data_IF_265923217261
#
_entry.id   IF_265923217261
#
_cell.length_a   1.000
_cell.length_b   1.000
_cell.length_c   1.000
_cell.angle_alpha   90.00
_cell.angle_beta   90.00
_cell.angle_gamma   90.00
#
_symmetry.space_group_name_H-M   'P 1'
#
loop_
_entity.id
_entity.type
_entity.pdbx_description
1 polymer ?
#
# COMPACT_ATOMS: atom_id res chain seq x y z
N UNK A 1 36.70 11.68 9.55
CA UNK A 1 35.51 11.42 8.71
C UNK A 1 35.58 11.44 7.09
N UNK A 2 34.98 10.87 6.24
CA UNK A 2 35.64 11.27 5.33
C UNK A 2 34.41 12.53 4.59
N UNK A 3 35.04 13.61 3.88
CA UNK A 3 34.25 14.53 3.02
C UNK A 3 33.58 13.62 2.03
N UNK A 4 33.28 12.71 1.82
CA UNK A 4 33.11 11.23 0.46
C UNK A 4 31.48 11.34 0.97
N UNK A 5 32.04 10.94 2.35
CA UNK A 5 30.27 10.15 2.87
C UNK A 5 29.23 10.52 2.68
N UNK A 6 28.97 12.43 2.63
CA UNK A 6 27.95 12.86 2.21
C UNK A 6 27.18 13.04 0.93
N UNK A 7 28.45 12.28 -0.01
CA UNK A 7 28.28 12.41 -1.34
C UNK A 7 26.62 11.31 -2.14
N UNK A 8 26.87 10.39 -1.12
CA UNK A 8 25.50 9.02 -1.25
C UNK A 8 25.28 9.07 -0.21
N UNK A 9 23.46 9.00 -0.70
CA UNK A 9 22.32 8.79 0.31
C UNK A 9 22.33 7.41 0.17
N UNK A 10 21.69 7.10 1.44
CA UNK A 10 21.03 5.50 1.62
C UNK A 10 18.95 5.55 1.43
N UNK A 11 18.77 4.88 0.61
CA UNK A 11 17.19 5.21 0.74
C UNK A 11 16.39 4.28 0.81
N UNK A 12 15.51 4.25 1.69
CA UNK A 12 14.12 3.12 1.64
C UNK A 12 12.76 3.65 0.19
N UNK A 13 12.64 2.41 -0.27
CA UNK A 13 11.07 2.91 -0.76
C UNK A 13 10.57 2.05 -1.08
N UNK A 14 8.91 2.25 -0.47
CA UNK A 14 7.77 1.33 -0.39
C UNK A 14 7.28 1.55 -1.92
N UNK A 15 6.89 0.32 -2.73
CA UNK A 15 6.05 0.21 -3.68
C UNK A 15 4.45 0.20 -3.68
N UNK A 16 3.68 1.28 -2.85
CA UNK A 16 2.63 0.85 -3.10
C UNK A 16 1.91 1.11 -4.61
N UNK A 17 0.45 0.19 -4.41
CA UNK A 17 -0.06 0.72 -5.46
C UNK A 17 -1.27 1.90 -6.16
N UNK A 18 -0.92 2.36 -4.88
CA UNK A 18 -1.64 3.57 -4.25
C UNK A 18 -1.06 4.77 -4.47
N UNK A 19 -0.25 4.67 -3.35
CA UNK A 19 0.91 5.86 -3.07
C UNK A 19 2.83 4.92 -2.90
N UNK A 20 3.39 6.35 -3.48
CA UNK A 20 5.24 5.77 -3.19
C UNK A 20 5.35 6.42 -1.26
N UNK A 21 6.01 5.54 -0.83
CA UNK A 21 7.45 6.17 0.20
C UNK A 21 8.44 5.97 -0.37
N UNK A 22 9.02 7.16 0.40
CA UNK A 22 10.47 7.52 0.23
C UNK A 22 11.36 7.56 1.35
N UNK A 23 11.77 6.91 2.23
CA UNK A 23 12.71 6.79 3.28
C UNK A 23 13.79 7.55 3.37
N UNK A 24 14.94 8.31 4.03
CA UNK A 24 16.15 8.46 3.74
C UNK A 24 16.69 8.21 5.18
N UNK A 25 17.85 7.64 5.00
CA UNK A 25 18.65 7.42 6.33
C UNK A 25 18.51 8.71 7.01
N UNK A 26 18.26 8.35 8.55
CA UNK A 26 18.69 9.86 9.43
C UNK A 26 17.91 10.58 9.18
N UNK A 27 17.00 10.80 8.04
CA UNK A 27 15.62 12.23 7.86
C UNK A 27 14.40 11.48 8.24
N UNK A 28 14.53 10.25 7.95
CA UNK A 28 12.67 9.32 8.17
C UNK A 28 12.05 9.70 6.88
N UNK A 29 10.47 9.39 7.00
CA UNK A 29 10.14 9.47 5.45
C UNK A 29 10.10 10.74 5.31
N UNK A 30 10.66 11.21 4.19
CA UNK A 30 10.82 12.71 3.46
C UNK A 30 9.55 12.84 2.17
N UNK A 31 9.26 11.32 1.61
CA UNK A 31 8.13 11.43 0.35
C UNK A 31 7.25 10.67 0.35
N UNK A 32 5.71 10.63 0.26
CA UNK A 32 4.70 10.54 0.39
C UNK A 32 3.80 10.67 -0.74
N UNK A 33 3.40 9.90 -2.34
CA UNK A 33 2.92 10.30 -3.18
C UNK A 33 2.40 9.45 -3.81
N UNK A 34 0.98 9.85 -4.46
CA UNK A 34 0.29 8.79 -5.32
C UNK A 34 1.52 8.45 -6.03
N UNK A 35 1.02 6.87 -6.51
CA UNK A 35 1.70 6.18 -7.71
C UNK A 35 1.13 6.15 -9.06
N UNK A 36 1.42 7.38 -9.54
CA UNK A 36 0.56 7.65 -10.49
C UNK A 36 1.59 9.11 -11.61
N UNK A 37 1.52 8.93 -12.53
CA UNK A 37 1.79 9.22 -14.06
C UNK A 37 0.90 9.63 -14.70
N UNK A 38 1.24 11.14 -14.90
CA UNK A 38 0.64 12.18 -16.28
C UNK A 38 1.55 12.25 -17.65
N UNK A 39 1.08 11.73 -19.00
CA UNK A 39 2.11 11.46 -19.87
C UNK A 39 1.32 12.36 -20.74
N UNK A 40 1.70 13.25 -22.15
CA UNK A 40 0.91 14.11 -22.87
C UNK A 40 0.62 12.24 -24.53
N UNK A 41 -0.30 12.25 -24.16
CA UNK A 41 -0.41 11.20 -25.53
C UNK A 41 0.19 11.33 -26.36
N UNK A 42 0.37 12.44 -27.22
CA UNK A 42 0.78 12.73 -28.46
C UNK A 42 2.25 11.99 -28.51
N UNK A 43 3.12 13.09 -27.87
CA UNK A 43 4.98 12.92 -27.47
C UNK A 43 5.16 11.76 -26.43
N UNK A 44 4.83 11.26 -25.97
CA UNK A 44 5.02 10.89 -24.67
C UNK A 44 5.57 10.85 -23.65
N UNK A 45 5.76 12.33 -23.46
CA UNK A 45 6.02 13.33 -22.76
C UNK A 45 5.31 12.97 -21.34
N UNK A 46 6.20 13.06 -19.96
CA UNK A 46 6.05 13.07 -18.97
C UNK A 46 5.61 14.68 -18.68
N UNK A 47 4.64 14.72 -17.85
CA UNK A 47 3.78 16.19 -17.72
C UNK A 47 4.05 16.24 -16.37
N UNK A 48 3.50 15.15 -15.32
CA UNK A 48 3.66 15.24 -14.41
C UNK A 48 3.87 14.13 -13.49
N UNK A 49 3.84 13.89 -12.12
CA UNK A 49 4.29 12.93 -11.50
C UNK A 49 3.62 12.84 -9.61
N UNK A 50 3.12 11.77 -9.39
CA UNK A 50 2.37 12.06 -7.63
C UNK A 50 0.79 12.45 -7.56
N UNK A 51 1.01 13.51 -6.94
CA UNK A 51 -0.01 14.66 -6.70
C UNK A 51 -0.10 15.72 -7.76
N UNK A 52 1.03 15.98 -8.13
CA UNK A 52 0.43 16.85 -9.23
C UNK A 52 -0.51 16.16 -10.70
N UNK A 53 0.35 14.93 -10.69
CA UNK A 53 -0.68 13.97 -12.08
C UNK A 53 -2.23 13.99 -11.66
N UNK A 54 -1.95 13.62 -10.43
CA UNK A 54 -3.51 13.51 -9.73
C UNK A 54 -4.42 14.66 -9.80
N UNK A 55 -3.86 15.80 -9.58
CA UNK A 55 -4.78 17.31 -9.90
C UNK A 55 -4.75 16.88 -11.77
N UNK A 56 -3.82 16.91 -12.06
CA UNK A 56 -4.18 16.92 -13.74
C UNK A 56 -5.32 15.58 -14.33
N UNK A 57 -4.85 14.63 -13.69
CA UNK A 57 -6.19 13.54 -14.11
C UNK A 57 -8.00 13.93 -13.73
N UNK A 58 -7.62 14.90 -12.54
CA UNK A 58 -9.34 15.62 -12.14
C UNK A 58 -9.72 16.52 -13.41
N UNK A 59 -8.59 17.01 -14.26
CA UNK A 59 -8.88 18.23 -14.89
C UNK A 59 -8.30 17.62 -16.69
N UNK A 60 -8.73 16.58 -17.01
CA UNK A 60 -8.04 16.35 -17.85
C UNK A 60 -8.46 16.67 -19.05
N UNK A 61 -8.27 16.35 -20.56
CA UNK A 61 -8.67 16.81 -22.19
C UNK A 61 -7.82 14.98 -22.49
N UNK A 62 -8.38 15.19 -24.21
CA UNK A 62 -8.12 14.10 -24.43
C UNK A 62 -6.40 14.28 -25.16
N UNK A 63 -5.70 14.80 -24.88
CA UNK A 63 -4.53 14.72 -25.42
C UNK A 63 -3.66 14.31 -23.97
N UNK A 64 -4.18 13.50 -22.89
CA UNK A 64 -3.29 13.56 -21.86
C UNK A 64 -3.68 12.00 -21.18
N UNK A 65 -2.24 11.21 -21.10
CA UNK A 65 -3.14 9.63 -20.47
C UNK A 65 -2.48 9.54 -19.09
N UNK A 66 -2.87 8.97 -18.16
CA UNK A 66 -3.18 8.59 -16.92
C UNK A 66 -2.42 7.50 -16.90
N UNK A 67 -1.47 7.18 -16.34
CA UNK A 67 -1.00 5.72 -15.92
C UNK A 67 -1.14 5.76 -14.34
N UNK A 68 -1.16 4.26 -14.27
CA UNK A 68 -0.73 3.71 -12.67
C UNK A 68 0.17 2.67 -12.92
N UNK A 69 1.48 2.85 -12.57
CA UNK A 69 2.59 1.73 -12.54
C UNK A 69 2.34 0.36 -12.02
N UNK A 70 1.83 0.68 -10.55
CA UNK A 70 1.92 -0.30 -9.87
C UNK A 70 -0.25 -1.02 -9.84
N UNK A 71 -0.40 -2.28 -10.45
CA UNK A 71 -1.67 -2.31 -10.58
C UNK A 71 -1.65 -4.09 -9.73
N UNK A 72 -2.73 -3.85 -8.75
CA UNK A 72 -2.83 -4.98 -7.75
C UNK A 72 -1.21 -5.53 -7.36
N UNK A 73 -0.45 -5.01 -6.92
CA UNK A 73 1.23 -5.45 -6.29
C UNK A 73 2.06 -5.76 -7.35
N UNK A 74 1.48 -5.65 -8.99
CA UNK A 74 2.79 -5.95 -9.76
C UNK A 74 3.01 -4.62 -10.85
N UNK A 75 3.94 -4.55 -11.48
CA UNK A 75 4.34 -3.61 -12.28
C UNK A 75 3.84 -3.51 -13.86
N UNK A 76 2.63 -2.82 -13.88
CA UNK A 76 2.35 -2.76 -15.16
C UNK A 76 2.44 -2.15 -15.96
N UNK A 77 3.74 -1.43 -16.30
CA UNK A 77 4.26 -0.42 -16.68
C UNK A 77 5.51 0.40 -16.38
N UNK A 78 6.56 -1.02 -16.60
CA UNK A 78 7.96 -0.50 -16.19
C UNK A 78 8.62 0.92 -16.59
N UNK A 79 8.54 1.71 -18.07
CA UNK A 79 8.48 2.87 -18.25
C UNK A 79 8.16 4.10 -17.27
N UNK A 80 6.94 3.89 -16.83
CA UNK A 80 5.92 4.97 -16.32
C UNK A 80 6.85 4.97 -14.70
N UNK A 81 7.21 3.15 -14.01
CA UNK A 81 7.30 3.01 -13.04
C UNK A 81 9.02 4.10 -12.78
N UNK A 82 10.16 3.80 -14.08
CA UNK A 82 11.26 4.13 -14.17
C UNK A 82 11.36 5.89 -14.20
N UNK A 83 9.70 6.55 -14.77
CA UNK A 83 10.07 7.91 -14.81
C UNK A 83 8.98 8.48 -13.07
N UNK A 84 8.24 7.69 -12.74
CA UNK A 84 7.42 8.01 -11.57
C UNK A 84 8.70 8.30 -10.43
N UNK A 85 9.63 7.59 -10.17
CA UNK A 85 10.94 7.12 -9.55
C UNK A 85 11.56 7.74 -9.60
N UNK A 86 12.11 7.94 -10.50
CA UNK A 86 12.98 9.85 -11.06
C UNK A 86 12.42 10.58 -10.78
N UNK A 87 11.58 10.99 -11.22
CA UNK A 87 10.90 12.46 -10.86
C UNK A 87 11.00 12.24 -9.18
N UNK A 88 10.26 11.66 -8.45
CA UNK A 88 10.46 11.53 -6.86
C UNK A 88 11.74 11.63 -6.51
N UNK A 89 12.62 10.82 -6.91
CA UNK A 89 13.88 10.92 -6.82
C UNK A 89 14.05 12.64 -6.86
N UNK A 90 14.21 12.78 -8.03
CA UNK A 90 14.22 14.62 -8.14
C UNK A 90 13.88 15.45 -7.70
N UNK A 91 12.60 15.34 -6.59
CA UNK A 91 12.06 16.30 -5.84
C UNK A 91 12.48 16.10 -4.26
N UNK A 92 13.33 15.39 -3.93
CA UNK A 92 14.13 15.14 -2.84
C UNK A 92 15.95 14.90 -2.68
N UNK A 93 16.24 14.94 -3.87
CA UNK A 93 17.50 15.66 -4.00
C UNK A 93 18.33 16.77 -4.60
N UNK A 94 18.98 17.17 -3.60
CA UNK A 94 19.39 18.45 -4.46
C UNK A 94 20.31 18.06 -5.53
N UNK A 95 20.98 19.12 -6.33
CA UNK A 95 21.51 18.84 -7.88
C UNK A 95 23.25 18.14 -7.25
N UNK A 96 24.05 17.84 -6.57
CA UNK A 96 24.94 17.29 -5.23
C UNK A 96 25.00 16.01 -5.81
N UNK A 97 23.59 15.16 -5.47
CA UNK A 97 23.44 13.77 -4.85
C UNK A 97 24.54 13.15 -6.17
N UNK A 98 25.45 12.21 -5.85
CA UNK A 98 26.36 11.32 -7.01
C UNK A 98 25.12 10.14 -6.69
N UNK A 99 24.37 9.58 -6.19
CA UNK A 99 23.77 8.51 -6.50
C UNK A 99 23.28 7.56 -5.29
N UNK A 100 23.07 7.03 -5.21
CA UNK A 100 23.01 5.82 -3.80
C UNK A 100 23.68 4.76 -3.55
N UNK A 101 24.11 4.84 -2.46
CA UNK A 101 25.02 3.50 -1.94
C UNK A 101 24.28 2.52 -1.77
N UNK A 102 23.53 2.16 -0.68
CA UNK A 102 22.37 1.24 -0.30
C UNK A 102 20.58 1.58 -1.09
N UNK A 103 20.21 0.84 -1.28
CA UNK A 103 18.60 0.78 -1.73
C UNK A 103 18.12 -0.37 -1.53
N UNK A 104 16.91 0.47 0.10
CA UNK A 104 16.20 -1.03 0.20
C UNK A 104 14.68 -0.94 -0.40
N UNK A 105 14.32 -1.56 -0.83
CA UNK A 105 12.78 -1.57 -1.78
C UNK A 105 12.36 -3.07 -1.15
N UNK A 106 10.68 -2.47 -0.90
CA UNK A 106 9.34 -3.44 -0.42
C UNK A 106 8.93 -3.98 -2.05
N UNK A 107 8.54 -5.36 -1.73
CA UNK A 107 7.97 -6.13 -3.04
C UNK A 107 7.16 -6.91 -2.50
N UNK A 108 5.84 -6.72 -3.20
CA UNK A 108 4.51 -8.10 -2.54
C UNK A 108 5.18 -9.38 -2.32
N UNK A 109 4.47 -10.45 -1.70
CA UNK A 109 5.40 -11.56 -1.23
C UNK A 109 4.88 -12.48 -2.38
N UNK A 110 4.26 -12.04 -3.55
CA UNK A 110 3.86 -13.37 -4.33
C UNK A 110 4.33 -12.39 -5.55
N UNK A 111 5.43 -11.89 -5.40
CA UNK A 111 6.26 -11.23 -6.69
C UNK A 111 7.12 -12.40 -7.43
N UNK A 112 7.01 -12.68 -8.67
CA UNK A 112 7.89 -13.45 -9.70
C UNK A 112 9.45 -13.04 -9.07
N UNK A 113 10.18 -14.15 -10.07
CA UNK A 113 11.70 -13.85 -9.72
C UNK A 113 12.21 -13.52 -11.33
N UNK A 114 11.22 -13.09 -12.20
CA UNK A 114 11.14 -12.03 -13.12
C UNK A 114 11.37 -10.88 -12.63
N UNK A 115 9.87 -10.49 -11.88
CA UNK A 115 9.58 -9.12 -11.92
C UNK A 115 10.67 -8.87 -10.35
N UNK A 116 11.00 -9.68 -9.88
CA UNK A 116 12.20 -9.10 -8.58
C UNK A 116 13.60 -8.65 -9.43
N UNK A 117 13.66 -9.32 -10.51
CA UNK A 117 15.41 -9.19 -11.02
C UNK A 117 14.75 -7.46 -12.04
N UNK A 118 13.62 -7.16 -12.44
CA UNK A 118 13.29 -5.94 -13.11
C UNK A 118 13.21 -5.20 -11.95
N UNK A 119 13.03 -4.79 -10.74
CA UNK A 119 13.01 -4.56 -9.59
C UNK A 119 14.50 -3.80 -9.47
N UNK A 120 15.32 -4.62 -9.30
CA UNK A 120 16.71 -4.37 -9.11
C UNK A 120 17.25 -4.16 -10.28
N UNK A 121 17.69 -4.45 -11.74
CA UNK A 121 17.74 -3.89 -12.60
C UNK A 121 18.04 -1.99 -12.83
N UNK A 122 16.39 -1.91 -12.73
CA UNK A 122 15.70 -0.96 -12.21
C UNK A 122 16.51 0.27 -11.56
N UNK A 123 16.76 -0.47 -10.06
CA UNK A 123 17.05 -0.06 -8.81
C UNK A 123 18.85 0.76 -9.13
N UNK A 124 19.23 -0.25 -10.15
CA UNK A 124 20.73 -0.37 -10.47
C UNK A 124 21.15 0.75 -11.35
N UNK A 125 20.15 0.94 -12.28
CA UNK A 125 19.82 1.97 -13.48
C UNK A 125 19.78 3.37 -12.98
N UNK A 126 19.27 3.75 -11.90
CA UNK A 126 19.01 4.69 -10.70
C UNK A 126 20.04 5.15 -10.42
N UNK A 127 21.30 4.61 -10.08
CA UNK A 127 22.29 4.43 -9.72
C UNK A 127 22.72 4.24 -8.06
N UNK A 128 22.19 3.14 -7.73
CA UNK A 128 21.98 2.13 -6.11
C UNK A 128 23.37 0.94 -7.06
N UNK A 129 23.91 1.40 -5.56
CA UNK A 129 25.34 0.62 -5.50
C UNK A 129 24.74 -0.81 -4.81
N UNK A 130 24.50 -0.79 -3.89
CA UNK A 130 23.69 -2.00 -3.50
C UNK A 130 21.81 -1.79 -3.51
N UNK A 131 21.26 -3.53 -3.73
CA UNK A 131 19.94 -3.39 -4.06
C UNK A 131 19.70 -4.04 -2.67
N UNK A 132 18.65 -4.19 -2.17
CA UNK A 132 18.10 -4.77 -0.91
C UNK A 132 16.47 -5.43 -1.34
N UNK A 133 16.14 -6.30 -1.51
CA UNK A 133 14.58 -6.52 -1.66
C UNK A 133 14.12 -7.15 -0.53
N UNK A 134 13.03 -6.60 0.31
CA UNK A 134 12.44 -7.29 1.24
C UNK A 134 10.87 -6.99 0.66
N UNK A 135 10.19 -8.39 1.45
CA UNK A 135 8.28 -8.38 1.49
C UNK A 135 7.81 -7.05 2.28
N UNK A 136 6.73 -7.00 1.64
CA UNK A 136 6.26 -6.05 2.44
C UNK A 136 5.46 -6.12 4.17
N UNK A 137 5.39 -7.65 4.00
CA UNK A 137 4.18 -7.82 5.37
C UNK A 137 6.19 -8.41 6.57
N UNK A 138 7.16 -8.68 5.81
CA UNK A 138 8.47 -8.47 6.43
C UNK A 138 8.69 -7.16 7.15
N UNK A 139 8.94 -6.10 5.97
CA UNK A 139 8.90 -4.82 5.96
C UNK A 139 7.97 -4.35 7.22
N UNK A 140 6.47 -4.38 7.29
CA UNK A 140 5.24 -4.43 8.53
C UNK A 140 5.97 -4.98 9.42
N UNK A 141 6.31 -6.18 9.64
CA UNK A 141 6.61 -6.47 10.86
C UNK A 141 7.73 -5.76 11.52
N UNK A 142 8.65 -5.10 11.21
CA UNK A 142 9.78 -4.29 11.66
C UNK A 142 9.82 -3.13 11.90
N UNK A 143 8.62 -2.62 11.22
CA UNK A 143 8.16 -1.34 11.19
C UNK A 143 7.07 -1.32 12.63
N UNK A 144 6.86 -2.37 12.81
CA UNK A 144 5.90 -2.54 14.18
C UNK A 144 6.17 -2.76 15.50
N UNK A 145 7.76 -3.18 15.13
CA UNK A 145 8.70 -3.10 16.66
C UNK A 145 8.72 -4.63 16.80
N UNK A 146 8.03 -5.54 15.55
CA UNK A 146 8.06 -6.99 16.44
C UNK A 146 9.53 -7.90 16.01
N UNK A 147 9.40 -8.69 16.97
CA UNK A 147 10.51 -9.40 17.12
C UNK A 147 10.41 -10.70 16.23
N UNK A 148 11.14 -10.50 15.32
CA UNK A 148 10.66 -11.30 13.76
C UNK A 148 12.17 -12.58 14.03
N UNK A 149 13.28 -12.46 15.30
CA UNK A 149 14.31 -13.47 14.93
C UNK A 149 13.96 -14.58 15.58
N UNK A 150 12.95 -14.14 16.69
CA UNK A 150 12.49 -15.24 17.90
C UNK A 150 11.33 -16.06 17.44
N UNK A 151 11.68 -17.31 18.34
CA UNK A 151 10.82 -18.65 17.17
C UNK A 151 9.10 -18.45 18.10
N UNK A 152 8.37 -17.03 18.31
CA UNK A 152 7.40 -16.97 18.52
C UNK A 152 6.51 -16.29 17.03
N UNK A 153 5.58 -16.97 16.96
CA UNK A 153 4.59 -16.40 15.81
C UNK A 153 3.93 -14.93 15.72
N UNK A 154 4.27 -14.31 14.86
CA UNK A 154 3.67 -13.00 14.66
C UNK A 154 3.00 -13.14 13.48
N UNK A 155 0.99 -12.63 13.83
CA UNK A 155 0.23 -12.65 12.18
C UNK A 155 0.42 -10.90 12.02
N UNK A 156 1.03 -10.76 10.71
CA UNK A 156 0.62 -9.44 10.16
C UNK A 156 -0.29 -9.61 8.61
N UNK A 157 -0.78 -8.32 8.81
CA UNK A 157 -2.08 -8.22 7.79
C UNK A 157 -1.80 -7.02 7.02
N UNK A 158 -1.46 -6.48 5.91
CA UNK A 158 -1.28 -5.54 5.68
C UNK A 158 -2.14 -5.32 4.30
N UNK A 159 -3.20 -4.66 4.89
CA UNK A 159 -4.47 -4.32 3.78
C UNK A 159 -4.01 -2.94 2.94
N UNK A 160 -3.25 -2.89 1.59
CA UNK A 160 -2.73 -2.19 0.55
C UNK A 160 -3.96 -0.92 -0.24
N UNK A 161 -3.75 -0.76 -1.00
CA UNK A 161 -4.48 -0.08 -2.10
C UNK A 161 -4.80 -1.26 -2.99
N UNK A 162 -3.86 -2.10 -3.74
CA UNK A 162 -4.19 -3.14 -4.79
C UNK A 162 -3.81 -4.51 -4.26
N UNK A 163 -3.49 -4.90 -3.25
CA UNK A 163 -3.25 -6.11 -2.27
C UNK A 163 -3.49 -6.19 -0.92
N UNK A 164 -3.60 -7.24 -0.16
CA UNK A 164 -3.57 -8.01 0.97
C UNK A 164 -3.18 -8.51 0.91
N UNK A 165 -2.02 -8.69 2.42
CA UNK A 165 -0.86 -9.20 2.38
C UNK A 165 -1.36 -9.81 3.80
N UNK A 166 -1.22 -11.13 3.75
CA UNK A 166 -1.14 -11.94 5.25
C UNK A 166 0.03 -12.79 5.67
N UNK A 167 0.45 -12.41 6.45
CA UNK A 167 1.73 -13.80 7.34
C UNK A 167 1.90 -13.32 8.57
N UNK A 168 2.45 -15.21 8.57
CA UNK A 168 3.03 -15.25 10.16
C UNK A 168 4.22 -15.37 9.92
N UNK A 169 4.68 -14.62 10.65
CA UNK A 169 6.62 -14.92 10.57
C UNK A 169 6.72 -15.37 11.93
N UNK A 170 8.03 -15.62 11.96
CA UNK A 170 9.12 -16.10 12.97
C UNK A 170 10.14 -16.64 12.44
N UNK A 171 11.31 -16.75 13.61
CA UNK A 171 12.41 -17.02 13.68
C UNK A 171 12.99 -16.71 12.10
N UNK A 172 13.08 -15.12 11.88
CA UNK A 172 13.25 -14.80 10.74
C UNK A 172 12.79 -14.61 9.34
N UNK A 173 12.05 -15.72 9.49
CA UNK A 173 11.25 -16.11 7.80
C UNK A 173 9.45 -16.16 7.88
N UNK A 174 8.97 -16.05 6.75
CA UNK A 174 7.88 -16.57 6.83
C UNK A 174 7.43 -17.80 6.70
N UNK A 175 6.80 -18.40 7.76
CA UNK A 175 6.47 -19.66 7.95
C UNK A 175 4.92 -20.05 7.56
N UNK A 176 4.14 -19.12 7.05
CA UNK A 176 2.78 -19.35 6.28
C UNK A 176 2.73 -17.27 5.73
N UNK A 177 2.04 -17.32 4.42
CA UNK A 177 1.60 -16.25 3.73
C UNK A 177 0.51 -16.53 2.61
N UNK A 178 -0.09 -15.80 2.20
CA UNK A 178 -1.05 -15.43 1.62
C UNK A 178 -1.42 -13.90 1.07
N UNK A 179 -1.55 -13.67 -0.23
CA UNK A 179 -1.32 -12.45 -1.11
C UNK A 179 -2.89 -12.66 -2.08
N UNK A 180 -3.59 -11.57 -1.34
CA UNK A 180 -5.06 -11.66 -1.90
C UNK A 180 -4.71 -10.21 -3.17
N UNK A 181 -5.91 -10.32 -3.83
CA UNK A 181 -5.31 -9.45 -4.99
C UNK A 181 -7.06 -8.62 -5.19
N UNK A 182 -7.55 -8.12 -3.22
CA UNK A 182 -8.24 -7.47 -3.16
C UNK A 182 -7.92 -6.85 -2.31
N UNK A 183 -7.81 -5.24 -2.29
CA UNK A 183 -8.09 -4.26 -1.24
C UNK A 183 -8.85 -2.94 -1.60
N UNK A 184 -8.15 -1.36 -0.96
CA UNK A 184 -8.30 -0.30 -1.46
C UNK A 184 -9.51 0.36 -2.53
N UNK A 185 -8.83 -0.51 -3.88
CA UNK A 185 -8.94 0.18 -5.16
C UNK A 185 -10.25 -0.85 -5.54
N UNK A 186 -10.73 -1.44 -4.94
CA UNK A 186 -11.60 -2.24 -5.30
C UNK A 186 -12.35 -2.15 -4.70
N UNK A 187 -12.38 -1.72 -3.48
CA UNK A 187 -13.73 -0.80 -2.62
C UNK A 187 -13.84 0.27 -3.69
N UNK A 188 -13.18 1.33 -3.65
CA UNK A 188 -13.55 2.27 -4.48
C UNK A 188 -14.27 2.20 -5.81
N UNK A 189 -13.64 1.09 -6.70
CA UNK A 189 -14.30 0.74 -8.04
C UNK A 189 -15.67 0.27 -7.68
N UNK A 190 -16.14 -0.42 -6.61
CA UNK A 190 -17.52 -0.87 -6.01
C UNK A 190 -18.29 0.49 -6.07
N UNK A 191 -17.62 1.32 -4.89
CA UNK A 191 -18.55 2.63 -5.06
C UNK A 191 -18.77 3.84 -6.01
N UNK A 192 -17.53 3.78 -6.87
CA UNK A 192 -18.10 4.26 -8.36
C UNK A 192 -19.30 3.67 -9.05
N UNK A 193 -18.81 2.63 -9.17
CA UNK A 193 -20.07 1.68 -9.85
C UNK A 193 -21.70 1.59 -9.22
N UNK A 194 -21.44 1.96 -7.91
CA UNK A 194 -23.26 1.74 -7.05
C UNK A 194 -23.52 3.29 -7.35
N UNK A 195 -23.01 4.35 -7.43
CA UNK A 195 -23.30 5.80 -7.82
C UNK A 195 -23.43 5.71 -8.79
N UNK A 196 -23.15 4.85 -9.91
CA UNK A 196 -23.52 5.46 -11.18
C UNK A 196 -24.89 4.40 -11.13
N UNK A 197 -24.78 3.23 -10.80
CA UNK A 197 -25.95 2.56 -11.18
C UNK A 197 -27.28 2.32 -10.10
N UNK A 198 -26.99 3.07 -9.45
CA UNK A 198 -27.78 3.25 -8.21
C UNK A 198 -28.91 4.70 -8.10
N UNK A 199 -27.70 5.72 -8.51
CA UNK A 199 -28.16 7.02 -8.76
C UNK A 199 -27.74 7.85 -10.17
N UNK A 200 -27.50 7.27 -11.39
CA UNK A 200 -27.08 7.82 -12.33
C UNK A 200 -26.52 8.91 -12.25
N UNK A 201 -25.29 8.69 -11.08
CA UNK A 201 -24.11 10.18 -10.96
C UNK A 201 -23.33 9.36 -11.45
N UNK A 202 -22.50 10.01 -12.50
CA UNK A 202 -21.48 9.64 -12.50
C UNK A 202 -20.11 10.25 -11.35
N UNK A 203 -19.34 10.06 -10.58
CA UNK A 203 -18.67 10.79 -9.60
C UNK A 203 -16.65 10.36 -10.39
N UNK A 204 -15.76 10.82 -9.91
CA UNK A 204 -14.64 10.83 -10.48
C UNK A 204 -13.88 9.95 -9.05
N UNK A 205 -12.62 9.52 -9.06
CA UNK A 205 -12.26 8.62 -8.54
C UNK A 205 -11.52 9.21 -7.00
N UNK A 206 -11.05 9.97 -7.24
CA UNK A 206 -11.04 11.14 -5.66
C UNK A 206 -11.80 11.37 -5.12
N UNK A 207 -13.52 11.34 -5.69
CA UNK A 207 -14.02 11.60 -5.08
C UNK A 207 -15.08 10.21 -4.43
N UNK A 208 -14.55 9.42 -4.65
CA UNK A 208 -14.93 7.92 -4.44
C UNK A 208 -14.16 7.15 -3.55
N UNK A 209 -12.58 8.06 -3.40
CA UNK A 209 -11.77 7.80 -2.46
C UNK A 209 -11.89 8.39 -1.17
N UNK A 210 -12.68 9.23 -1.50
CA UNK A 210 -12.94 10.62 0.28
C UNK A 210 -14.47 10.00 0.69
N UNK A 211 -15.42 9.63 -0.39
CA UNK A 211 -16.27 8.46 0.17
C UNK A 211 -15.73 7.35 0.85
N UNK A 212 -14.94 6.57 0.43
CA UNK A 212 -14.73 5.40 1.53
C UNK A 212 -13.66 6.08 2.29
N UNK A 213 -13.16 7.14 2.35
CA UNK A 213 -12.18 7.21 3.44
C UNK A 213 -13.79 7.94 4.74
N UNK A 214 -14.72 8.65 4.69
CA UNK A 214 -15.49 9.10 5.22
C UNK A 214 -16.58 8.51 5.88
N UNK A 215 -16.87 7.37 5.08
CA UNK A 215 -18.07 6.91 5.23
C UNK A 215 -18.01 5.34 5.35
N UNK A 216 -16.59 4.43 5.00
CA UNK A 216 -16.57 2.97 4.99
C UNK A 216 -16.62 2.29 6.20
N UNK A 217 -17.48 1.71 6.93
CA UNK A 217 -17.08 0.91 7.69
C UNK A 217 -17.49 -0.86 7.69
N UNK A 218 -16.48 -1.45 8.37
CA UNK A 218 -16.77 -2.96 8.44
C UNK A 218 -17.86 -3.65 9.74
N UNK A 219 -18.41 -2.64 10.37
CA UNK A 219 -19.05 -2.97 11.57
C UNK A 219 -20.43 -1.42 11.93
N UNK A 220 -21.29 -2.16 12.59
CA UNK A 220 -22.29 -1.04 12.16
C UNK A 220 -21.66 0.10 13.51
N UNK A 221 -21.99 1.28 13.32
CA UNK A 221 -22.35 2.70 13.89
C UNK A 221 -23.44 3.13 14.98
N UNK A 222 -23.21 3.08 16.13
CA UNK A 222 -24.58 3.64 16.82
C UNK A 222 -24.68 5.10 16.45
N UNK A 223 -24.20 5.37 15.47
CA UNK A 223 -24.48 6.97 14.71
C UNK A 223 -24.03 6.93 13.20
N UNK A 224 -25.27 6.48 12.00
CA UNK A 224 -24.86 7.06 10.71
C UNK A 224 -24.34 7.95 10.18
N UNK A 225 -23.23 7.81 9.58
CA UNK A 225 -22.59 9.26 8.80
C UNK A 225 -22.88 9.41 7.58
N UNK A 226 -23.12 10.71 7.48
CA UNK A 226 -23.91 10.93 6.03
C UNK A 226 -23.21 12.48 5.25
N UNK A 227 -22.95 12.20 3.83
CA UNK A 227 -22.36 12.88 3.02
C UNK A 227 -23.02 13.62 2.15
N UNK A 228 -22.81 14.63 1.91
CA UNK A 228 -23.43 15.34 0.34
C UNK A 228 -22.30 14.87 -0.93
N UNK A 229 -22.59 14.31 -1.53
CA UNK A 229 -21.94 13.72 -2.54
C UNK A 229 -22.28 14.24 -4.48
N UNK A 230 -21.73 15.21 -4.87
CA UNK A 230 -21.16 15.90 -6.04
C UNK A 230 -20.94 15.05 -7.00
N UNK A 231 -21.65 15.36 -8.43
CA UNK A 231 -21.33 14.13 -9.63
C UNK A 231 -22.24 15.09 -10.64
N UNK A 232 -22.12 14.18 -11.86
CA UNK A 232 -22.64 14.06 -12.78
C UNK A 232 -23.30 13.18 -13.05
N UNK A 233 -25.22 13.75 -13.57
CA UNK A 233 -25.80 12.93 -14.04
C UNK A 233 -25.77 12.24 -15.58
N UNK A 234 -25.29 10.80 -15.90
CA UNK A 234 -24.93 10.03 -16.97
C UNK A 234 -26.57 10.52 -17.97
N UNK A 235 -27.54 10.68 -17.92
CA UNK A 235 -28.27 10.93 -18.98
C UNK A 235 -28.09 12.11 -19.55
N UNK A 236 -28.02 13.11 -18.69
CA UNK A 236 -28.79 14.88 -19.08
C UNK A 236 -27.67 15.44 -19.19
N UNK A 237 -26.22 15.02 -18.46
CA UNK A 237 -24.92 15.65 -18.58
C UNK A 237 -24.98 16.68 -17.00
N UNK A 238 -25.96 17.32 -16.08
CA UNK A 238 -26.30 18.09 -15.46
C UNK A 238 -25.40 17.99 -14.31
N UNK A 239 -25.00 18.59 -13.17
CA UNK A 239 -24.53 18.25 -12.30
C UNK A 239 -25.26 18.68 -11.16
N UNK A 240 -25.05 17.16 -10.15
CA UNK A 240 -26.47 16.47 -8.89
C UNK A 240 -25.51 16.64 -8.08
N UNK A 241 -26.50 16.74 -6.71
CA UNK A 241 -25.92 16.65 -5.11
C UNK A 241 -26.93 15.43 -4.93
N UNK A 242 -25.99 14.26 -4.39
CA UNK A 242 -27.22 13.33 -3.47
C UNK A 242 -26.24 12.86 -2.19
N UNK A 243 -27.44 12.46 -1.24
CA UNK A 243 -26.78 12.49 0.26
C UNK A 243 -26.82 11.16 0.10
N UNK A 244 -25.49 10.67 0.79
CA UNK A 244 -25.33 9.16 0.62
C UNK A 244 -24.70 8.86 2.35
N UNK A 245 -25.46 7.71 3.04
CA UNK A 245 -24.80 7.58 4.25
C UNK A 245 -24.02 6.58 4.44
N UNK A 246 -23.56 6.18 5.96
CA UNK A 246 -21.96 5.25 5.54
C UNK A 246 -22.85 3.41 5.76
N UNK A 247 -24.05 3.57 5.96
CA UNK A 247 -25.13 2.30 5.91
C UNK A 247 -24.96 1.72 4.33
N UNK A 248 -25.20 2.83 3.45
CA UNK A 248 -24.77 2.12 2.30
C UNK A 248 -23.40 2.31 1.58
N UNK A 249 -22.72 2.71 1.78
CA UNK A 249 -21.54 2.26 1.95
C UNK A 249 -20.77 1.06 2.48
N UNK A 250 -21.19 0.32 3.42
CA UNK A 250 -20.87 -0.15 4.19
C UNK A 250 -21.27 -1.71 3.13
N UNK A 251 -22.72 -1.70 3.27
CA UNK A 251 -23.27 -2.52 2.04
C UNK A 251 -22.35 -2.66 0.72
N UNK A 252 -22.10 -1.30 0.01
CA UNK A 252 -21.25 -1.80 -1.26
C UNK A 252 -20.07 -2.74 -1.42
N UNK A 253 -19.80 -1.79 0.26
CA UNK A 253 -17.89 -2.43 0.14
C UNK A 253 -18.05 -3.88 1.05
N UNK A 254 -19.01 -4.52 1.35
CA UNK A 254 -18.97 -5.82 2.00
C UNK A 254 -18.53 -7.33 1.54
N UNK A 255 -18.52 -7.01 -0.25
CA UNK A 255 -17.78 -8.30 -0.56
C UNK A 255 -16.52 -8.05 -0.50
N UNK A 256 -15.69 -7.16 -0.88
CA UNK A 256 -14.55 -7.10 -0.42
C UNK A 256 -13.75 -7.45 1.07
N UNK A 257 -14.72 -6.69 1.72
CA UNK A 257 -14.33 -7.35 3.48
C UNK A 257 -14.74 -8.33 3.66
N UNK A 258 -15.68 -9.36 2.57
CA UNK A 258 -16.01 -9.89 3.72
C UNK A 258 -14.96 -11.58 3.07
N UNK A 259 -14.17 -10.77 1.54
CA UNK A 259 -13.13 -11.43 0.91
C UNK A 259 -12.04 -11.63 1.94
N UNK A 260 -11.39 -10.33 2.41
CA UNK A 260 -10.49 -10.53 3.34
C UNK A 260 -10.12 -11.00 4.53
N UNK A 261 -11.50 -11.31 5.18
CA UNK A 261 -12.14 -12.21 6.32
C UNK A 261 -11.58 -13.37 5.69
N UNK A 262 -12.00 -13.98 5.12
CA UNK A 262 -11.89 -14.97 4.24
C UNK A 262 -10.82 -15.27 4.30
N UNK A 263 -9.92 -14.87 4.02
CA UNK A 263 -8.53 -15.40 3.46
C UNK A 263 -7.54 -15.39 4.67
N UNK A 264 -8.00 -14.65 5.82
CA UNK A 264 -7.79 -14.07 7.17
C UNK A 264 -7.84 -15.91 7.90
N UNK A 265 -9.17 -16.29 7.54
CA UNK A 265 -9.53 -17.83 8.43
C UNK A 265 -9.08 -18.14 7.73
N UNK A 266 -8.53 -18.98 6.41
CA UNK A 266 -7.66 -19.18 5.82
C UNK A 266 -6.54 -19.64 5.99
N UNK A 267 -5.81 -18.81 6.28
CA UNK A 267 -3.98 -18.56 6.79
C UNK A 267 -4.37 -19.00 8.55
N UNK A 268 -5.59 -18.60 9.10
CA UNK A 268 -5.43 -19.19 10.26
C UNK A 268 -5.74 -20.92 10.24
N UNK A 269 -6.63 -21.12 9.22
CA UNK A 269 -6.80 -22.73 9.53
C UNK A 269 -5.22 -23.45 8.99
N UNK A 270 -4.53 -23.30 8.04
CA UNK A 270 -3.42 -23.52 7.47
C UNK A 270 -2.22 -23.93 9.20
N UNK A 271 -2.36 -22.67 10.21
CA UNK A 271 -1.47 -23.05 11.17
C UNK A 271 -1.71 -24.02 12.23
N UNK A 272 -3.28 -24.62 11.85
CA UNK A 272 -3.68 -26.12 12.55
C UNK A 272 -2.31 -27.11 13.00
N UNK A 273 -1.63 -26.69 11.72
CA UNK A 273 -0.20 -28.39 11.58
C UNK A 273 0.85 -27.56 12.44
N UNK A 274 0.78 -26.57 12.91
CA UNK A 274 2.13 -25.51 13.68
C UNK A 274 1.52 -25.08 15.36
N UNK A 275 1.22 -25.75 15.99
CA UNK A 275 0.05 -25.73 17.28
C UNK A 275 1.13 -24.46 17.95
N UNK A 276 2.32 -24.50 17.93
CA UNK A 276 3.05 -23.47 18.87
C UNK A 276 2.38 -21.89 18.47
N UNK A 277 2.79 -22.37 16.96
CA UNK A 277 2.73 -20.82 15.86
C UNK A 277 1.02 -20.43 16.08
N UNK A 278 0.12 -21.17 16.42
CA UNK A 278 -1.14 -20.95 16.35
C UNK A 278 -1.51 -20.49 17.77
N UNK A 279 -0.97 -20.99 19.16
CA UNK A 279 -0.50 -20.43 20.64
C UNK A 279 -0.30 -19.14 20.86
N UNK A 280 0.66 -18.63 19.67
CA UNK A 280 1.68 -17.42 20.00
C UNK A 280 0.60 -16.60 19.35
N UNK A 281 -0.13 -16.69 18.51
CA UNK A 281 -1.13 -15.77 17.71
C UNK A 281 -2.56 -15.34 18.23
N UNK A 282 -2.98 -16.65 18.85
CA UNK A 282 -3.74 -16.92 20.08
C UNK A 282 -3.53 -15.04 20.85
N UNK A 283 -2.38 -15.34 21.89
CA UNK A 283 -1.82 -14.84 22.71
C UNK A 283 -1.36 -13.15 22.38
N UNK A 284 -1.32 -13.36 21.14
CA UNK A 284 -0.50 -11.54 20.67
C UNK A 284 -1.46 -11.04 19.93
N UNK A 285 -2.64 -11.97 19.35
CA UNK A 285 -3.41 -11.29 18.19
C UNK A 285 -2.62 -11.15 16.69
N UNK A 286 -3.91 -10.32 16.14
CA UNK A 286 -3.69 -9.81 14.90
C UNK A 286 -3.02 -8.26 14.87
N UNK A 287 -2.07 -8.08 13.95
CA UNK A 287 -1.36 -7.12 13.78
C UNK A 287 -1.94 -6.06 12.21
N UNK A 288 -2.58 -5.20 12.09
CA UNK A 288 -3.23 -4.78 10.89
C UNK A 288 -2.67 -3.10 10.47
N UNK A 289 -1.87 -3.57 9.53
CA UNK A 289 -1.25 -2.26 8.48
C UNK A 289 -1.90 -1.70 7.33
N UNK A 290 -1.25 -0.53 6.71
CA UNK A 290 -1.79 -0.41 5.29
C UNK A 290 -2.87 0.81 5.50
N UNK A 291 -3.76 1.32 4.58
CA UNK A 291 -5.26 2.35 4.26
C UNK A 291 -5.94 1.03 4.61
N UNK A 292 -6.28 -0.31 4.57
CA UNK A 292 -7.11 -0.29 4.67
C UNK A 292 -7.17 -1.03 6.37
N UNK A 293 -6.32 -0.67 6.79
CA UNK A 293 -6.77 -0.75 8.35
C UNK A 293 -7.30 -0.17 9.43
N UNK A 294 -7.45 1.81 8.80
CA UNK A 294 -8.57 2.64 9.23
C UNK A 294 -9.67 2.66 8.86
N UNK A 295 -10.13 1.12 7.70
CA UNK A 295 -11.65 1.00 7.78
C UNK A 295 -12.54 1.24 8.95
N UNK A 296 -12.98 1.97 9.16
CA UNK A 296 -14.03 1.87 10.84
C UNK A 296 -14.22 0.88 10.90
N UNK A 297 -14.14 0.26 12.25
CA UNK A 297 -14.58 -1.41 12.68
C UNK A 297 -13.80 -2.39 12.34
N UNK A 298 -13.25 -2.20 11.04
CA UNK A 298 -12.50 -3.65 10.73
C UNK A 298 -12.03 -4.41 11.78
N UNK A 299 -11.08 -4.11 12.62
CA UNK A 299 -10.86 -4.75 14.09
C UNK A 299 -11.85 -5.34 14.54
N UNK A 300 -13.00 -5.10 14.76
CA UNK A 300 -14.12 -5.51 15.89
C UNK A 300 -14.61 -6.73 14.73
N UNK A 301 -15.09 -6.62 13.29
CA UNK A 301 -15.44 -7.11 12.55
C UNK A 301 -14.21 -8.62 12.29
N UNK A 302 -13.44 -8.23 12.44
CA UNK A 302 -12.20 -9.45 12.76
C UNK A 302 -11.90 -10.41 13.41
N UNK A 303 -12.18 -9.71 15.08
CA UNK A 303 -12.41 -10.23 16.05
C UNK A 303 -13.93 -10.90 15.99
N UNK A 304 -14.94 -10.83 15.68
CA UNK A 304 -16.18 -11.17 15.27
C UNK A 304 -16.19 -12.69 15.22
N UNK A 305 -15.17 -12.38 13.82
CA UNK A 305 -15.06 -13.46 13.07
C UNK A 305 -13.95 -14.18 13.40
N UNK A 306 -12.68 -14.21 14.41
CA UNK A 306 -11.62 -15.04 14.51
C UNK A 306 -11.30 -15.04 15.75
N UNK A 307 -12.61 -14.72 17.22
CA UNK A 307 -11.94 -14.65 18.20
C UNK A 307 -10.67 -14.06 18.67
N UNK A 308 -9.78 -13.18 18.16
CA UNK A 308 -8.50 -13.26 18.04
C UNK A 308 -8.52 -11.59 18.22
N UNK A 309 -7.95 -11.35 19.83
CA UNK A 309 -7.30 -9.86 19.99
C UNK A 309 -6.62 -9.29 18.06
N UNK A 310 -7.19 -8.08 18.19
CA UNK A 310 -6.75 -7.34 16.32
C UNK A 310 -6.39 -5.83 17.17
N UNK A 311 -4.95 -5.69 16.64
CA UNK A 311 -3.90 -4.34 16.22
C UNK A 311 -4.08 -3.40 15.71
N UNK A 312 -4.06 -2.53 15.47
CA UNK A 312 -4.03 -1.48 14.73
C UNK A 312 -3.07 -0.03 14.75
N UNK A 313 -2.00 -0.07 14.07
CA UNK A 313 -0.88 0.74 15.08
C UNK A 313 -1.52 2.30 14.74
N UNK A 314 -0.98 3.91 15.31
CA UNK A 314 -0.87 4.77 15.25
C UNK A 314 -1.24 5.50 13.38
N UNK A 315 -0.22 5.29 12.97
CA UNK A 315 -0.20 5.47 11.24
C UNK A 315 0.27 4.25 10.40
N UNK A 316 -0.63 3.12 10.11
CA UNK A 316 -0.49 2.27 9.39
C UNK A 316 -0.31 2.19 8.10
N UNK A 317 -0.39 3.23 7.32
CA UNK A 317 -0.15 3.99 6.39
C UNK A 317 1.60 3.46 6.01
N UNK A 318 1.98 3.94 7.11
CA UNK A 318 3.36 4.41 6.74
C UNK A 318 4.64 3.21 7.41
N UNK A 319 3.89 2.38 8.18
CA UNK A 319 4.93 1.08 8.78
C UNK A 319 5.73 0.40 7.61
N UNK A 320 5.09 -0.01 6.41
CA UNK A 320 5.92 -0.91 5.54
C UNK A 320 7.27 -0.17 5.64
N UNK A 321 6.96 1.27 4.96
CA UNK A 321 7.94 2.24 4.48
C UNK A 321 8.82 2.40 5.81
N UNK A 322 8.53 2.74 7.32
CA UNK A 322 9.30 2.63 7.91
C UNK A 322 9.91 1.67 8.64
N UNK A 323 9.55 0.29 8.67
CA UNK A 323 10.11 -0.84 8.92
C UNK A 323 11.11 -1.18 7.53
N UNK A 324 11.09 -0.65 6.34
CA UNK A 324 12.03 -0.52 4.96
C UNK A 324 13.41 -0.03 5.84
N UNK A 325 13.10 1.27 6.30
CA UNK A 325 13.94 2.20 6.72
C UNK A 325 14.45 1.65 8.00
N UNK A 326 14.06 0.90 8.84
CA UNK A 326 14.66 -0.13 9.96
C UNK A 326 15.89 -0.58 9.59
N UNK A 327 15.05 -1.11 8.50
CA UNK A 327 15.92 -2.31 7.64
C UNK A 327 17.37 -1.90 6.82
N UNK A 328 17.52 -0.45 6.38
CA UNK A 328 18.19 0.13 5.75
C UNK A 328 18.93 0.82 6.68
N UNK A 329 18.75 1.53 8.25
CA UNK A 329 19.56 1.89 9.46
C UNK A 329 20.70 1.11 9.98
N UNK A 330 20.00 -0.63 10.23
CA UNK A 330 20.47 -1.47 10.68
C UNK A 330 20.97 -3.26 9.35
N UNK A 331 20.97 -2.32 8.38
CA UNK A 331 21.61 -3.21 6.98
C UNK A 331 22.02 -4.93 7.80
N UNK A 332 23.26 -4.80 8.48
CA UNK A 332 24.06 -5.92 9.00
C UNK A 332 23.04 -6.72 10.06
N UNK A 333 21.97 -6.31 11.05
CA UNK A 333 21.17 -7.12 11.47
C UNK A 333 20.37 -7.99 10.68
N UNK A 334 19.47 -7.14 9.46
CA UNK A 334 18.44 -7.73 8.79
C UNK A 334 18.97 -8.00 7.44
N UNK A 335 20.27 -8.16 6.65
CA UNK A 335 20.88 -9.08 5.62
C UNK A 335 20.19 -9.63 4.98
N UNK A 336 20.15 -11.02 6.24
CA UNK A 336 19.99 -12.34 6.02
C UNK A 336 18.33 -12.73 5.52
N UNK A 337 17.52 -11.44 6.06
CA UNK A 337 15.94 -11.65 5.37
C UNK A 337 15.43 -11.35 4.24
N UNK A 338 16.68 -10.17 3.82
CA UNK A 338 16.64 -9.53 2.49
C UNK A 338 16.88 -10.67 1.45
N UNK A 339 16.67 -10.09 0.11
CA UNK A 339 17.31 -10.89 -1.03
C UNK A 339 18.04 -9.88 -1.57
N UNK A 340 19.42 -10.00 -2.02
CA UNK A 340 20.43 -9.64 -3.05
C UNK A 340 20.00 -9.44 -4.57
#
# INVERSE_FOLDING_TARGET
>A
MSFFSDLYRDIAIDFGTTNTLIFIRGLGIVLNEPSIVARNSNTGKVLAIGHEALRIKEKTHTGIVIIRPFVKGAISDYQATEELIIGMIRKITTRFSFGFRRMVITIPSGITAVEKRAVRDFAHHIGAKQVYLVTCSMAAAIGLGLEINEPTGNMVIDIGGGTTEIAVISLGGVASGESLKVAGSDMTDLIIGHFRKTYNLAISETRAEEIKIRLSSAFRHDEERTMAVRGVNVENGLPVTREVDSLTIRDVIATPVSQIITAIKKSLEVLVIKPEISVDILDRGIFIVGGGALISGLDKKIMEETTLGVHICEEPVAVVAKGAGEILENIEKYKAICTE
#
